data_IF_849613108149
#
_entry.id   IF_849613108149
#
_cell.length_a   1.000
_cell.length_b   1.000
_cell.length_c   1.000
_cell.angle_alpha   90.00
_cell.angle_beta   90.00
_cell.angle_gamma   90.00
#
_symmetry.space_group_name_H-M   'P 1'
#
loop_
_entity.id
_entity.type
_entity.pdbx_description
1 polymer ?
#
# COMPACT_ATOMS: atom_id res chain seq x y z
N UNK A 1 -4.74 20.04 12.16
CA UNK A 1 -5.47 19.50 10.97
C UNK A 1 -5.76 20.65 9.56
N UNK A 2 -5.00 19.61 8.70
CA UNK A 2 -4.69 20.37 7.42
C UNK A 2 -5.45 20.78 6.63
N UNK A 3 -5.54 21.86 6.00
CA UNK A 3 -6.21 22.22 5.37
C UNK A 3 -6.20 22.02 3.92
N UNK A 4 -5.90 20.27 3.58
CA UNK A 4 -5.22 20.23 1.93
C UNK A 4 -6.74 19.61 1.42
N UNK A 5 -7.60 19.14 2.07
CA UNK A 5 -8.84 18.38 1.88
C UNK A 5 -9.83 18.29 0.76
N UNK A 6 -9.71 19.78 -0.07
CA UNK A 6 -11.03 19.84 -0.62
C UNK A 6 -10.23 20.70 -1.90
N UNK A 7 -9.57 19.90 -3.00
CA UNK A 7 -9.60 20.22 -4.58
C UNK A 7 -10.21 19.06 -5.15
N UNK A 8 -10.63 18.95 -6.44
CA UNK A 8 -10.51 18.08 -7.47
C UNK A 8 -9.83 18.39 -8.11
N UNK A 9 -8.41 17.25 -8.44
CA UNK A 9 -6.95 17.14 -9.00
C UNK A 9 -7.66 17.17 -10.05
N UNK A 10 -7.65 18.49 -11.39
CA UNK A 10 -7.70 18.01 -12.68
C UNK A 10 -6.82 16.90 -13.47
N UNK A 11 -7.89 16.26 -14.37
CA UNK A 11 -7.18 14.83 -14.74
C UNK A 11 -5.48 15.32 -15.67
N UNK A 12 -5.11 16.64 -16.06
CA UNK A 12 -4.13 17.31 -16.36
C UNK A 12 -3.45 17.31 -15.48
N UNK A 13 -3.41 17.82 -14.17
CA UNK A 13 -3.00 17.90 -13.07
C UNK A 13 -2.21 16.93 -12.22
N UNK A 14 -3.00 15.75 -12.61
CA UNK A 14 -2.78 14.57 -11.99
C UNK A 14 -1.77 13.88 -13.02
N UNK A 15 -2.03 13.79 -13.97
CA UNK A 15 -0.64 13.03 -15.19
C UNK A 15 0.65 14.08 -15.12
N UNK A 16 0.51 15.54 -14.86
CA UNK A 16 1.80 16.20 -14.91
C UNK A 16 2.63 15.81 -13.43
N UNK A 17 1.91 15.34 -12.07
CA UNK A 17 1.96 15.05 -10.59
C UNK A 17 2.86 13.38 -11.17
N UNK A 18 2.30 12.80 -11.75
CA UNK A 18 2.70 11.17 -11.75
C UNK A 18 3.72 11.28 -12.56
N UNK A 19 4.13 12.10 -13.90
CA UNK A 19 5.10 12.47 -15.06
C UNK A 19 6.34 12.95 -13.55
N UNK A 20 6.07 13.84 -12.94
CA UNK A 20 7.17 14.44 -12.39
C UNK A 20 7.35 13.75 -11.10
N UNK A 21 6.67 12.92 -10.32
CA UNK A 21 7.01 11.78 -9.52
C UNK A 21 7.57 10.87 -10.03
N UNK A 22 7.71 10.30 -11.15
CA UNK A 22 8.51 9.44 -11.85
C UNK A 22 9.77 9.69 -12.15
N UNK A 23 10.19 11.30 -12.62
CA UNK A 23 11.08 11.49 -12.94
C UNK A 23 12.01 11.93 -11.93
N UNK A 24 11.43 12.35 -11.01
CA UNK A 24 11.93 13.24 -10.02
C UNK A 24 12.40 11.87 -8.68
N UNK A 25 11.63 11.25 -8.39
CA UNK A 25 11.70 10.21 -7.06
C UNK A 25 12.26 9.13 -7.71
N UNK A 26 11.48 8.25 -8.83
CA UNK A 26 11.78 6.74 -9.37
C UNK A 26 12.16 6.56 -10.62
N UNK A 27 13.13 7.71 -10.96
CA UNK A 27 14.16 7.90 -12.29
C UNK A 27 15.22 6.13 -12.30
N UNK A 28 15.16 5.88 -10.82
CA UNK A 28 15.81 4.71 -11.07
C UNK A 28 15.32 3.32 -11.00
N UNK A 29 13.61 3.71 -11.25
CA UNK A 29 13.11 2.75 -11.22
C UNK A 29 12.46 2.49 -12.82
N UNK A 30 11.75 3.47 -13.30
CA UNK A 30 11.21 3.91 -14.66
C UNK A 30 12.03 4.72 -15.62
N UNK A 31 12.69 3.57 -16.72
CA UNK A 31 13.37 4.59 -17.48
C UNK A 31 12.60 5.47 -18.56
N UNK A 32 11.36 5.16 -18.80
CA UNK A 32 10.07 5.58 -19.38
C UNK A 32 9.39 6.92 -18.29
N UNK A 33 8.95 7.73 -19.57
CA UNK A 33 7.84 8.57 -18.98
C UNK A 33 6.50 7.89 -18.70
N UNK A 34 5.78 8.11 -17.75
CA UNK A 34 4.24 7.73 -17.63
C UNK A 34 3.79 7.56 -18.69
N UNK A 35 3.21 6.28 -18.75
CA UNK A 35 2.62 6.14 -20.11
C UNK A 35 1.20 6.25 -20.34
N UNK A 36 0.46 6.35 -19.63
CA UNK A 36 -0.66 6.57 -19.73
C UNK A 36 -1.28 7.77 -19.97
N UNK A 37 -2.44 7.92 -20.32
CA UNK A 37 -3.46 9.63 -21.16
C UNK A 37 -4.24 9.56 -20.03
N UNK A 38 -5.20 10.70 -19.76
CA UNK A 38 -6.67 10.61 -18.98
C UNK A 38 -7.72 9.35 -19.34
N UNK A 39 -7.60 8.90 -20.75
CA UNK A 39 -8.71 8.25 -20.87
C UNK A 39 -8.61 7.27 -20.11
N UNK A 40 -6.99 6.04 -19.41
CA UNK A 40 -6.76 4.76 -19.44
C UNK A 40 -6.98 5.42 -18.14
N UNK A 41 -6.81 6.41 -17.47
CA UNK A 41 -7.22 6.52 -15.90
C UNK A 41 -8.60 6.52 -15.26
N UNK A 42 -9.45 7.56 -16.72
CA UNK A 42 -11.07 7.13 -16.46
C UNK A 42 -11.46 5.61 -16.59
N UNK A 43 -11.05 4.94 -17.70
CA UNK A 43 -11.24 3.92 -17.56
C UNK A 43 -11.13 3.02 -16.24
N UNK A 44 -9.85 2.56 -15.77
CA UNK A 44 -9.24 2.65 -14.58
C UNK A 44 -9.99 2.56 -13.13
N UNK A 45 -10.84 3.89 -13.45
CA UNK A 45 -11.80 4.32 -12.24
C UNK A 45 -12.69 3.87 -12.11
N UNK A 46 -13.02 3.21 -13.79
CA UNK A 46 -14.20 2.49 -13.52
C UNK A 46 -14.40 0.85 -13.12
N UNK A 47 -12.96 0.20 -13.94
CA UNK A 47 -12.75 -1.28 -13.34
C UNK A 47 -12.31 -0.79 -11.63
N UNK A 48 -11.77 -0.15 -11.09
CA UNK A 48 -11.44 -0.15 -10.01
C UNK A 48 -12.73 0.17 -8.70
N UNK A 49 -14.13 0.87 -9.32
CA UNK A 49 -15.12 1.10 -8.48
C UNK A 49 -15.97 -0.59 -8.63
N UNK A 50 -15.98 -0.99 -9.53
CA UNK A 50 -16.78 -2.57 -9.92
C UNK A 50 -16.10 -3.20 -9.20
N UNK A 51 -14.60 -3.33 -8.69
CA UNK A 51 -14.06 -4.42 -7.86
C UNK A 51 -14.09 -4.11 -6.49
N UNK A 52 -14.04 -2.99 -6.30
CA UNK A 52 -14.41 -2.64 -4.97
C UNK A 52 -15.67 -2.66 -4.74
N UNK A 53 -16.82 -3.30 -4.92
CA UNK A 53 -18.33 -2.82 -4.83
C UNK A 53 -18.60 -1.61 -4.55
N UNK A 54 -18.20 -0.75 -4.64
CA UNK A 54 -18.12 0.74 -4.71
C UNK A 54 -18.26 0.66 -3.00
N UNK A 55 -17.16 -0.03 -2.59
CA UNK A 55 -17.16 0.23 -0.74
C UNK A 55 -15.82 1.09 -0.49
N UNK A 56 -16.57 2.52 -0.50
CA UNK A 56 -15.39 3.56 -0.42
C UNK A 56 -15.06 4.43 0.61
N UNK A 57 -15.66 4.04 1.81
CA UNK A 57 -15.59 4.13 3.02
C UNK A 57 -14.76 3.59 3.55
N UNK A 58 -13.22 4.11 3.89
CA UNK A 58 -12.10 3.26 4.98
C UNK A 58 -11.85 4.13 6.12
N UNK A 59 -11.90 3.48 6.78
CA UNK A 59 -11.62 3.52 8.29
C UNK A 59 -10.07 3.38 8.68
N UNK A 60 -9.38 4.54 8.99
CA UNK A 60 -8.15 4.92 9.32
C UNK A 60 -7.86 4.58 10.85
N UNK A 61 -6.49 4.42 11.52
CA UNK A 61 -6.14 4.11 12.27
C UNK A 61 -6.09 5.43 13.10
N UNK A 62 -5.25 6.74 12.46
CA UNK A 62 -5.27 7.63 12.91
C UNK A 62 -6.30 8.25 13.99
N UNK A 63 -8.09 8.45 13.80
CA UNK A 63 -8.85 9.15 14.59
C UNK A 63 -8.24 7.78 16.33
N UNK A 64 -9.14 7.08 16.43
CA UNK A 64 -8.53 5.76 16.89
C UNK A 64 -7.05 6.54 18.00
N UNK A 65 -6.26 6.42 17.47
CA UNK A 65 -4.95 7.01 17.88
C UNK A 65 -5.10 8.24 19.08
N UNK A 66 -5.62 9.60 17.86
CA UNK A 66 -5.94 10.62 18.82
C UNK A 66 -6.83 10.30 20.23
N UNK A 67 -7.64 9.69 19.99
CA UNK A 67 -8.22 9.62 21.46
C UNK A 67 -7.88 8.54 22.21
N UNK A 68 -6.68 7.85 21.71
CA UNK A 68 -6.11 6.80 22.64
C UNK A 68 -5.43 7.76 23.02
N UNK A 69 -4.54 8.39 22.87
CA UNK A 69 -3.18 9.41 23.61
C UNK A 69 -4.03 10.43 24.17
N UNK A 70 -5.09 11.15 23.68
CA UNK A 70 -5.49 12.24 24.90
C UNK A 70 -5.99 11.68 26.35
N UNK A 71 -6.24 10.18 25.63
CA UNK A 71 -7.10 9.64 26.92
C UNK A 71 -5.85 9.41 28.20
N UNK A 72 -4.75 9.04 27.42
CA UNK A 72 -3.23 8.96 28.18
C UNK A 72 -2.79 10.10 28.79
N UNK A 73 -3.40 11.77 28.37
CA UNK A 73 -2.94 12.73 29.33
C UNK A 73 -2.05 13.67 28.29
N UNK A 74 -2.34 13.16 26.54
CA UNK A 74 -1.64 13.85 25.55
C UNK A 74 -0.38 14.48 25.63
N UNK A 75 -0.08 13.56 25.38
CA UNK A 75 1.86 12.93 25.17
C UNK A 75 2.31 13.48 23.85
N UNK A 76 3.01 14.73 23.57
CA UNK A 76 3.00 15.23 22.13
C UNK A 76 4.26 14.04 21.44
N UNK A 77 5.16 13.74 22.12
CA UNK A 77 6.17 12.86 21.89
C UNK A 77 5.39 11.55 21.46
N UNK A 78 4.80 11.22 22.34
CA UNK A 78 4.07 9.19 21.50
C UNK A 78 3.29 9.83 20.57
N UNK A 79 2.47 10.62 20.65
CA UNK A 79 1.62 11.02 19.16
C UNK A 79 2.53 10.62 18.59
N UNK A 80 3.77 11.56 18.25
CA UNK A 80 4.70 12.23 16.68
C UNK A 80 5.19 10.12 16.80
N UNK A 81 5.63 9.83 17.61
CA UNK A 81 5.74 8.39 17.16
C UNK A 81 5.11 7.30 16.79
N UNK A 82 4.13 7.19 17.53
CA UNK A 82 2.74 6.35 17.30
C UNK A 82 2.70 6.67 15.92
N UNK A 83 2.29 8.14 15.72
CA UNK A 83 1.51 8.20 14.25
C UNK A 83 2.66 8.05 12.84
N UNK A 84 3.99 7.47 12.87
CA UNK A 84 4.79 7.18 11.88
C UNK A 84 4.65 5.69 12.07
N UNK A 85 5.00 5.35 13.26
CA UNK A 85 4.17 3.49 12.82
C UNK A 85 3.18 3.45 12.36
N UNK A 86 2.37 4.17 12.46
CA UNK A 86 0.88 4.15 12.20
C UNK A 86 0.68 3.97 10.25
N UNK A 87 1.52 5.08 10.21
CA UNK A 87 1.85 5.45 8.59
C UNK A 87 2.86 4.53 7.84
N UNK A 88 3.60 3.48 8.29
CA UNK A 88 4.79 2.55 8.02
C UNK A 88 3.62 1.36 8.12
N UNK A 89 3.18 1.10 9.20
CA UNK A 89 1.86 -0.17 9.07
C UNK A 89 1.38 -0.46 7.71
N UNK A 90 1.27 0.62 6.65
CA UNK A 90 0.46 0.73 5.44
C UNK A 90 1.06 0.00 4.61
N UNK A 91 2.49 -0.25 5.05
CA UNK A 91 3.42 -1.44 4.07
C UNK A 91 2.91 -2.56 4.31
N UNK A 92 1.99 -3.33 5.23
CA UNK A 92 2.17 -4.29 5.12
C UNK A 92 0.30 -4.58 5.11
N UNK A 93 0.08 -5.99 5.13
CA UNK A 93 -1.36 -6.40 4.99
C UNK A 93 -2.73 -5.97 6.63
N UNK A 94 -2.03 -5.46 6.95
CA UNK A 94 -2.63 -5.26 8.54
C UNK A 94 -3.79 -4.26 8.39
N UNK A 95 -4.01 -3.26 7.68
CA UNK A 95 -5.17 -2.54 7.40
C UNK A 95 -6.71 -3.66 6.79
N UNK A 96 -5.91 -4.84 6.06
CA UNK A 96 -7.27 -5.67 5.63
C UNK A 96 -7.03 -6.89 6.47
N UNK A 97 -6.73 -7.31 7.14
CA UNK A 97 -7.14 -8.03 8.31
C UNK A 97 -6.88 -7.75 9.63
N UNK A 98 -7.07 -6.29 10.14
CA UNK A 98 -7.70 -6.02 11.30
C UNK A 98 -7.89 -4.77 11.54
N UNK A 99 -8.84 -4.44 12.69
CA UNK A 99 -9.58 -3.36 12.84
C UNK A 99 -8.96 -1.77 12.77
N UNK A 100 -9.21 -0.59 12.36
CA UNK A 100 -8.13 0.37 12.85
C UNK A 100 -7.84 0.89 14.07
N UNK A 101 -8.76 0.73 14.92
CA UNK A 101 -8.55 0.83 16.18
C UNK A 101 -7.20 -0.32 17.05
N UNK A 102 -6.86 -1.53 17.04
CA UNK A 102 -6.11 -2.46 17.07
C UNK A 102 -4.94 -1.91 16.65
N UNK A 103 -4.91 -1.81 15.35
CA UNK A 103 -3.36 -0.90 14.41
C UNK A 103 -2.64 0.26 15.23
N UNK A 104 -4.28 1.04 15.61
CA UNK A 104 -3.88 2.32 16.56
C UNK A 104 -2.72 1.95 17.93
N UNK A 105 -3.60 1.33 19.12
CA UNK A 105 -3.37 0.19 20.08
C UNK A 105 -1.71 -0.45 19.42
N UNK A 106 -1.36 -1.72 18.28
CA UNK A 106 -0.17 -1.69 18.45
C UNK A 106 0.81 -0.71 17.97
N UNK A 107 0.41 0.43 16.93
CA UNK A 107 1.36 1.68 16.86
C UNK A 107 1.89 2.48 18.10
N UNK A 108 0.83 2.49 19.22
CA UNK A 108 1.09 3.36 20.53
C UNK A 108 1.72 1.97 21.54
N UNK A 109 2.06 0.71 21.10
CA UNK A 109 2.71 -0.01 22.04
C UNK A 109 4.18 0.06 21.94
N UNK A 110 4.14 0.07 20.08
CA UNK A 110 5.62 -0.11 19.92
C UNK A 110 6.00 1.48 20.24
N UNK A 111 5.31 2.37 19.96
CA UNK A 111 6.24 3.99 20.30
C UNK A 111 6.66 3.65 21.64
N UNK A 112 5.73 3.38 22.57
CA UNK A 112 5.90 3.07 24.14
C UNK A 112 7.20 2.59 24.40
N UNK A 113 7.32 1.03 24.28
CA UNK A 113 8.95 0.28 23.81
C UNK A 113 9.73 1.34 23.63
N UNK A 114 9.86 2.21 22.18
CA UNK A 114 10.95 2.78 21.83
C UNK A 114 11.23 3.58 22.72
N UNK A 115 10.14 4.69 23.03
CA UNK A 115 10.39 5.62 23.67
C UNK A 115 10.67 5.30 25.63
N UNK A 116 10.79 4.26 26.17
CA UNK A 116 10.74 3.64 27.14
C UNK A 116 9.82 3.88 28.20
N UNK A 117 8.66 4.30 28.21
CA UNK A 117 7.34 4.74 28.61
C UNK A 117 6.49 3.44 29.57
N UNK A 118 7.39 2.71 30.43
CA UNK A 118 7.13 1.29 31.33
C UNK A 118 6.32 2.39 32.09
N UNK A 119 5.28 2.87 32.71
CA UNK A 119 4.59 3.29 33.45
C UNK A 119 3.44 3.34 32.77
N UNK A 120 2.97 2.60 31.25
CA UNK A 120 1.82 3.02 30.61
C UNK A 120 1.49 1.07 30.17
N UNK A 121 2.18 0.19 31.19
CA UNK A 121 1.76 -0.99 30.76
C UNK A 121 0.53 -1.06 31.57
N UNK A 122 -0.09 -0.49 32.43
CA UNK A 122 -1.34 -0.64 33.03
C UNK A 122 -2.27 -0.05 32.32
N UNK A 123 -2.16 0.82 32.05
CA UNK A 123 -3.09 1.34 31.09
C UNK A 123 -3.60 0.68 29.95
N UNK A 124 -2.72 -0.12 29.45
CA UNK A 124 -3.14 -1.38 28.27
C UNK A 124 -3.54 -2.35 28.56
N UNK A 125 -3.39 -2.47 30.42
CA UNK A 125 -4.03 -3.62 30.60
C UNK A 125 -5.44 -3.39 30.87
N UNK A 126 -6.07 -2.20 31.32
CA UNK A 126 -7.09 -1.44 31.51
C UNK A 126 -8.33 -1.76 30.32
N UNK A 127 -7.72 -1.82 28.76
CA UNK A 127 -8.58 -2.08 28.09
C UNK A 127 -9.16 -3.06 27.91
N UNK A 128 -10.60 -3.36 27.18
CA UNK A 128 -11.09 -4.37 27.12
C UNK A 128 -10.93 -4.85 25.68
N UNK A 129 -9.97 -4.90 25.15
CA UNK A 129 -9.05 -5.53 23.83
C UNK A 129 -8.99 -7.07 23.53
N UNK A 130 -8.90 -7.90 23.13
CA UNK A 130 -8.10 -8.77 22.25
C UNK A 130 -6.06 -8.49 22.17
N UNK A 131 -5.75 -8.92 22.84
CA UNK A 131 -4.22 -8.40 23.47
C UNK A 131 -3.64 -9.19 22.36
N UNK A 132 -3.91 -10.32 22.19
CA UNK A 132 -3.26 -11.63 21.69
C UNK A 132 -3.35 -10.96 19.86
N UNK A 133 -4.60 -10.04 19.43
CA UNK A 133 -4.80 -9.56 17.73
C UNK A 133 -3.77 -8.93 17.77
N UNK A 134 -3.55 -7.85 18.76
CA UNK A 134 -2.86 -6.61 19.05
C UNK A 134 -1.24 -7.02 18.96
N UNK A 135 -1.23 -8.14 19.49
CA UNK A 135 0.31 -8.83 19.21
C UNK A 135 1.06 -9.54 17.80
N UNK A 136 -0.27 -9.80 17.52
CA UNK A 136 -0.39 -10.52 16.12
C UNK A 136 0.26 -8.92 15.38
N UNK A 137 -0.52 -7.81 15.15
CA UNK A 137 -0.29 -6.53 14.54
C UNK A 137 1.50 -5.72 15.39
N UNK A 138 1.81 -5.90 16.23
CA UNK A 138 2.77 -5.56 16.55
C UNK A 138 3.95 -6.47 15.83
N UNK A 139 3.65 -8.08 15.92
CA UNK A 139 4.88 -8.34 15.09
C UNK A 139 5.09 -8.54 13.76
N UNK A 140 3.81 -8.35 13.01
CA UNK A 140 4.00 -8.10 11.73
C UNK A 140 4.70 -6.62 11.60
N UNK A 141 4.92 -5.31 11.79
CA UNK A 141 5.12 -4.13 12.10
C UNK A 141 6.79 -3.99 12.37
N UNK A 142 7.19 -4.92 13.41
CA UNK A 142 8.23 -5.52 13.60
C UNK A 142 8.88 -6.27 12.55
N UNK A 143 8.46 -6.86 12.23
CA UNK A 143 9.00 -8.02 11.25
C UNK A 143 9.26 -6.91 9.97
N UNK A 144 8.18 -5.96 9.70
CA UNK A 144 8.68 -5.09 8.37
C UNK A 144 10.15 -4.18 8.87
N UNK A 145 10.34 -3.86 10.17
CA UNK A 145 11.11 -2.65 10.45
C UNK A 145 13.01 -3.61 10.03
N UNK A 146 12.56 -5.00 10.66
CA UNK A 146 13.55 -6.34 10.61
C UNK A 146 14.00 -5.98 8.78
N UNK A 147 12.93 -6.48 7.97
CA UNK A 147 13.21 -6.39 6.75
C UNK A 147 13.80 -5.21 6.28
N UNK A 148 13.07 -3.83 6.54
CA UNK A 148 13.44 -3.01 5.95
C UNK A 148 15.27 -2.33 5.97
N UNK A 149 15.30 -3.00 7.66
CA UNK A 149 16.89 -2.28 7.56
C UNK A 149 17.66 -3.27 6.43
N UNK A 150 17.60 -4.46 5.88
CA UNK A 150 18.79 -4.81 4.90
C UNK A 150 18.04 -4.67 3.37
N UNK A 151 16.64 -4.00 3.14
CA UNK A 151 16.17 -3.94 1.77
C UNK A 151 17.13 -2.47 0.99
N UNK A 152 17.49 -2.76 0.13
CA UNK A 152 18.66 -2.06 -0.72
C UNK A 152 17.35 -1.93 -2.08
N UNK A 153 16.21 -0.92 -1.59
CA UNK A 153 15.12 -0.69 -2.86
C UNK A 153 15.81 -0.22 -4.32
N UNK A 154 16.65 0.60 -4.04
CA UNK A 154 17.48 0.82 -6.03
C UNK A 154 17.78 -0.31 -6.28
N UNK A 155 18.69 -1.31 -5.64
CA UNK A 155 19.27 -2.36 -6.43
C UNK A 155 18.49 -3.59 -6.87
N UNK A 156 17.28 -3.75 -6.03
CA UNK A 156 16.25 -4.59 -6.22
C UNK A 156 15.00 -4.92 -6.92
N UNK A 157 14.34 -2.98 -6.66
CA UNK A 157 13.18 -3.03 -7.31
C UNK A 157 12.86 -3.54 -8.97
N UNK A 158 13.66 -3.01 -9.64
CA UNK A 158 14.08 -3.09 -11.13
C UNK A 158 13.83 -4.68 -11.02
N UNK A 159 14.52 -5.47 -11.22
CA UNK A 159 14.89 -7.04 -10.95
C UNK A 159 13.31 -7.78 -10.47
N UNK A 160 12.33 -7.23 -9.83
CA UNK A 160 11.29 -7.75 -9.06
C UNK A 160 9.72 -7.47 -9.82
N UNK A 161 10.80 -5.92 -10.48
CA UNK A 161 9.19 -5.27 -11.71
C UNK A 161 9.39 -6.05 -13.21
N UNK A 162 10.81 -6.52 -13.05
CA UNK A 162 10.63 -7.42 -14.36
C UNK A 162 10.77 -8.79 -14.47
N UNK A 163 10.04 -9.56 -12.81
CA UNK A 163 9.61 -10.58 -13.00
C UNK A 163 7.73 -10.96 -13.02
N UNK A 164 7.20 -9.14 -12.80
CA UNK A 164 6.11 -9.33 -12.41
C UNK A 164 5.19 -9.55 -14.38
N UNK A 165 4.27 -10.62 -13.67
CA UNK A 165 2.89 -11.49 -15.12
C UNK A 165 2.87 -9.81 -15.65
N UNK A 166 3.50 -10.13 -16.83
CA UNK A 166 2.85 -8.86 -18.06
C UNK A 166 1.32 -9.50 -18.04
N UNK A 167 0.35 -8.09 -18.30
CA UNK A 167 -0.75 -8.13 -18.94
C UNK A 167 -0.98 -9.27 -20.43
N UNK A 168 -1.66 -10.46 -20.66
CA UNK A 168 -1.82 -11.07 -22.20
C UNK A 168 -2.40 -10.18 -22.95
N UNK A 169 -1.56 -9.41 -24.08
CA UNK A 169 -1.79 -8.90 -25.05
C UNK A 169 -3.62 -9.33 -25.88
N UNK A 170 -4.57 -8.93 -25.72
CA UNK A 170 -5.96 -8.89 -26.28
C UNK A 170 -5.88 -9.34 -27.96
N UNK A 171 -4.67 -9.27 -28.43
CA UNK A 171 -4.56 -9.66 -29.77
C UNK A 171 -3.36 -10.52 -29.92
N UNK A 172 -3.48 -12.17 -30.33
CA UNK A 172 -2.48 -12.65 -30.93
C UNK A 172 -2.38 -11.80 -32.15
N UNK A 173 -0.72 -11.87 -32.79
CA UNK A 173 -0.71 -11.42 -33.86
C UNK A 173 -1.05 -11.92 -34.88
N UNK A 174 -1.57 -11.22 -35.88
CA UNK A 174 -2.27 -12.09 -37.16
C UNK A 174 -0.98 -13.65 -37.77
N UNK A 175 0.08 -13.08 -37.30
CA UNK A 175 1.45 -13.77 -37.72
C UNK A 175 1.44 -15.17 -36.64
N UNK A 176 0.92 -14.79 -35.82
CA UNK A 176 0.45 -16.47 -34.95
C UNK A 176 -0.76 -17.39 -35.11
N UNK A 177 -1.71 -16.63 -35.33
CA UNK A 177 -2.76 -17.23 -36.16
C UNK A 177 -2.38 -18.22 -37.36
N UNK A 178 -1.46 -17.11 -38.38
CA UNK A 178 -1.22 -18.02 -39.62
C UNK A 178 -0.23 -19.52 -39.55
N UNK A 179 0.66 -19.43 -38.05
CA UNK A 179 1.88 -20.18 -37.77
C UNK A 179 0.57 -21.27 -37.21
N UNK A 180 -0.52 -21.18 -36.15
CA UNK A 180 -1.71 -22.18 -35.74
C UNK A 180 -2.06 -22.64 -37.03
N UNK A 181 -2.77 -21.71 -38.22
CA UNK A 181 -3.27 -22.43 -39.61
C UNK A 181 -2.01 -23.31 -40.30
N UNK A 182 -0.69 -23.05 -40.58
CA UNK A 182 -0.04 -23.69 -41.38
C UNK A 182 0.58 -24.83 -40.96
N UNK A 183 0.44 -25.24 -39.28
CA UNK A 183 0.78 -26.46 -38.47
C UNK A 183 -0.75 -26.93 -38.23
N UNK A 184 -1.47 -26.98 -38.43
CA UNK A 184 -3.29 -27.78 -39.06
C UNK A 184 -2.95 -28.12 -40.04
N UNK A 185 -2.65 -27.51 -41.28
CA UNK A 185 -2.86 -28.03 -43.22
C UNK A 185 -1.22 -29.10 -42.92
N UNK A 186 -0.12 -29.04 -42.61
CA UNK A 186 1.08 -29.86 -42.53
C UNK A 186 0.88 -31.24 -41.68
N UNK A 187 0.16 -31.19 -40.86
CA UNK A 187 -0.53 -32.45 -40.09
C UNK A 187 -1.33 -33.36 -40.79
N UNK A 188 -2.30 -32.69 -41.84
CA UNK A 188 -3.54 -33.25 -42.87
C UNK A 188 -2.80 -33.94 -43.80
N UNK A 189 -1.12 -33.66 -44.62
CA UNK A 189 -1.32 -33.93 -45.46
C UNK A 189 0.05 -34.99 -45.56
N UNK A 190 -0.40 -35.96 -44.09
CA UNK A 190 0.60 -37.36 -43.87
C UNK A 190 -0.55 -38.33 -43.49
N UNK A 191 -1.37 -38.40 -44.08
CA UNK A 191 -2.59 -39.47 -44.34
C UNK A 191 -3.15 -40.16 -44.75
#
# INVERSE_FOLDING_TARGET
>A
MSHEEFGVISNSRLIFICQSVIKSKFSYVYTQDFPYRTNHILECEFYLLENLGCCLIVYQPYRPLLQLVQDMGQEDQLLTFSWRIVNDSLRTDVCLLYPSFQIAIAGLQIACVILQKDSMKQWFAELNVDLDKVQEIVRAIVNLFELWKDWKEKDEIQILLAKIPKPKPLYKKLTDFIADYSTIYSKKDVS
#
